data_IF_553947070483
#
_entry.id   IF_553947070483
#
_cell.length_a   1.000
_cell.length_b   1.000
_cell.length_c   1.000
_cell.angle_alpha   90.00
_cell.angle_beta   90.00
_cell.angle_gamma   90.00
#
_symmetry.space_group_name_H-M   'P 1'
#
loop_
_entity.id
_entity.type
_entity.pdbx_description
1 polymer ?
#
# COMPACT_ATOMS: atom_id res chain seq x y z
N UNK A 1 -4.73 -4.65 -9.18
CA UNK A 1 -3.87 -4.27 -8.05
C UNK A 1 -3.23 -2.97 -8.11
N UNK A 2 -2.29 -2.27 -9.21
CA UNK A 2 -1.55 -1.12 -9.32
C UNK A 2 -2.95 0.41 -8.48
N UNK A 3 -4.07 0.45 -9.01
CA UNK A 3 -5.21 1.29 -8.49
C UNK A 3 -5.68 1.15 -6.99
N UNK A 4 -5.09 -0.06 -6.49
CA UNK A 4 -5.35 -0.18 -5.06
C UNK A 4 -4.24 0.45 -4.25
N UNK A 5 -2.59 0.17 -4.68
CA UNK A 5 -1.54 0.27 -4.12
C UNK A 5 -1.92 2.21 -3.98
N UNK A 6 -2.50 2.80 -5.42
CA UNK A 6 -2.70 3.85 -5.17
C UNK A 6 -3.43 4.77 -4.04
N UNK A 7 -4.56 4.03 -3.93
CA UNK A 7 -6.00 4.19 -3.01
C UNK A 7 -5.34 3.92 -1.46
N UNK A 8 -4.40 2.64 -1.54
CA UNK A 8 -3.51 2.56 0.34
C UNK A 8 -2.93 3.40 0.62
N UNK A 9 -2.20 4.45 -0.68
CA UNK A 9 -1.11 5.26 -0.40
C UNK A 9 -1.67 7.02 -0.30
N UNK A 10 -3.12 6.91 -0.79
CA UNK A 10 -3.71 7.90 -0.36
C UNK A 10 -4.41 8.09 1.20
N UNK A 11 -5.09 6.72 1.30
CA UNK A 11 -5.84 6.66 2.94
C UNK A 11 -4.55 6.61 4.18
N UNK A 12 -3.25 6.74 3.67
CA UNK A 12 -2.43 6.96 4.72
C UNK A 12 -1.70 8.16 4.38
N UNK A 13 -2.52 9.03 3.63
CA UNK A 13 -1.95 10.32 3.42
C UNK A 13 -0.92 11.18 3.21
N UNK A 14 0.14 9.76 2.24
CA UNK A 14 2.05 9.75 1.88
C UNK A 14 1.38 10.73 0.69
N UNK A 15 2.26 11.59 0.63
CA UNK A 15 3.30 11.58 -1.08
C UNK A 15 3.60 9.91 -1.83
N UNK A 16 3.63 10.53 -3.34
CA UNK A 16 4.32 9.36 -3.98
C UNK A 16 5.57 9.33 -3.54
N UNK A 17 7.01 9.68 -3.14
CA UNK A 17 8.34 9.90 -2.51
C UNK A 17 8.24 9.53 -1.14
N UNK A 18 7.32 9.77 -0.40
CA UNK A 18 7.26 8.97 1.07
C UNK A 18 6.59 7.76 1.22
N UNK A 19 5.37 7.34 0.23
CA UNK A 19 5.24 6.14 0.26
C UNK A 19 6.14 5.41 -0.26
N UNK A 20 6.80 6.19 -1.19
CA UNK A 20 8.23 4.69 -2.34
C UNK A 20 9.50 4.66 -1.06
N UNK A 21 9.74 5.47 0.12
CA UNK A 21 10.48 5.44 0.68
C UNK A 21 10.14 4.72 1.43
N UNK A 22 8.38 4.13 2.42
CA UNK A 22 8.46 3.61 3.48
C UNK A 22 8.36 1.87 2.74
N UNK A 23 8.55 1.85 1.68
CA UNK A 23 8.49 0.40 1.20
C UNK A 23 9.47 -0.02 0.31
N UNK A 24 10.85 1.21 0.60
CA UNK A 24 12.23 0.57 0.01
C UNK A 24 11.80 0.88 -1.24
N UNK A 25 11.47 1.27 -2.23
CA UNK A 25 11.34 1.33 -3.72
C UNK A 25 11.76 2.52 -4.30
N UNK A 26 12.17 3.21 -5.75
CA UNK A 26 12.55 4.19 -6.10
C UNK A 26 10.96 4.46 -6.51
N UNK A 27 10.44 6.15 -6.63
CA UNK A 27 9.49 6.60 -6.88
C UNK A 27 8.88 6.28 -8.13
N UNK A 28 9.98 5.85 -9.04
CA UNK A 28 9.77 5.56 -10.84
C UNK A 28 9.15 4.38 -10.49
N UNK A 29 9.56 3.12 -9.71
CA UNK A 29 9.56 1.88 -9.52
C UNK A 29 7.89 1.94 -9.17
N UNK A 30 7.28 2.62 -8.01
CA UNK A 30 6.40 3.00 -7.16
C UNK A 30 5.40 3.28 -8.42
N UNK A 31 5.68 4.75 -9.37
CA UNK A 31 4.54 4.92 -10.09
C UNK A 31 4.25 4.08 -11.50
N UNK A 32 5.24 3.42 -11.67
CA UNK A 32 5.14 2.05 -13.09
C UNK A 32 4.14 1.22 -12.47
N UNK A 33 4.03 0.66 -11.41
CA UNK A 33 2.99 -0.06 -10.56
C UNK A 33 1.89 -0.10 -10.10
N UNK A 34 1.49 1.67 -9.66
CA UNK A 34 0.45 2.53 -9.69
C UNK A 34 -0.10 2.29 -11.09
N UNK A 35 0.34 3.25 -12.10
CA UNK A 35 -0.05 2.91 -13.80
C UNK A 35 -0.33 1.74 -14.44
N UNK A 36 -0.05 0.67 -13.80
CA UNK A 36 -0.23 -0.87 -14.03
C UNK A 36 0.96 -1.14 -15.62
N UNK A 37 2.19 -0.16 -15.51
CA UNK A 37 3.32 -0.65 -16.79
C UNK A 37 3.89 -1.20 -15.93
N UNK A 38 3.98 -1.69 -14.83
CA UNK A 38 4.79 -3.25 -14.26
C UNK A 38 3.85 -4.09 -13.63
N UNK A 39 2.83 -5.25 -14.04
CA UNK A 39 2.74 -6.12 -13.24
C UNK A 39 2.78 -6.14 -11.79
N UNK A 40 1.97 -5.98 -10.59
CA UNK A 40 2.46 -5.99 -9.14
C UNK A 40 2.49 -7.37 -9.13
N UNK A 41 3.87 -7.65 -8.59
CA UNK A 41 4.79 -8.69 -8.27
C UNK A 41 4.74 -9.01 -7.07
N UNK A 42 5.33 -10.72 -6.79
CA UNK A 42 5.15 -11.24 -5.28
C UNK A 42 6.45 -10.27 -4.57
N UNK A 43 6.92 -9.94 -4.97
CA UNK A 43 7.81 -9.18 -4.68
C UNK A 43 7.64 -7.64 -3.82
N UNK A 44 6.22 -6.82 -4.75
CA UNK A 44 5.85 -5.58 -4.40
C UNK A 44 4.54 -5.93 -2.85
N UNK A 45 4.30 -6.98 -3.16
CA UNK A 45 3.58 -7.45 -2.00
C UNK A 45 3.96 -7.97 -0.86
N UNK A 46 5.62 -8.56 -0.80
CA UNK A 46 6.38 -8.98 0.01
C UNK A 46 6.99 -7.67 0.56
N UNK A 47 7.12 -6.34 0.47
CA UNK A 47 7.48 -4.88 0.69
C UNK A 47 6.26 -4.51 1.53
N UNK A 48 5.11 -4.68 0.70
CA UNK A 48 4.15 -3.92 2.06
C UNK A 48 3.47 -4.76 2.81
N UNK A 49 3.65 -6.03 3.01
CA UNK A 49 3.81 -7.21 4.33
C UNK A 49 5.01 -6.90 5.45
N UNK A 50 6.00 -6.38 4.40
CA UNK A 50 7.13 -6.40 5.88
C UNK A 50 6.84 -4.95 6.43
N UNK A 51 6.15 -3.67 6.01
CA UNK A 51 5.93 -2.57 6.81
C UNK A 51 4.51 -2.64 7.63
N UNK A 52 4.73 -2.40 9.08
CA UNK A 52 3.11 -2.91 10.06
C UNK A 52 1.90 -1.53 9.34
N UNK A 53 2.35 -0.51 8.38
CA UNK A 53 1.82 0.91 7.94
C UNK A 53 0.55 -0.19 6.58
N UNK A 54 0.93 -1.16 6.38
CA UNK A 54 0.79 -1.49 4.82
C UNK A 54 0.31 -2.93 5.29
N UNK A 55 1.10 -3.58 5.97
CA UNK A 55 0.38 -4.85 6.35
C UNK A 55 -0.98 -5.82 6.48
N UNK A 56 -1.33 -4.34 7.13
CA UNK A 56 -3.01 -5.20 6.98
C UNK A 56 -3.59 -4.65 5.55
N UNK A 57 -3.24 -4.28 4.97
CA UNK A 57 -3.73 -4.00 3.49
C UNK A 57 -3.24 -4.76 2.38
N UNK A 58 -2.21 -6.18 2.70
CA UNK A 58 -2.31 -6.99 1.44
C UNK A 58 -3.01 -7.31 1.21
N UNK A 59 -3.87 -7.89 1.99
CA UNK A 59 -4.45 -8.86 1.82
C UNK A 59 -5.85 -8.36 0.73
N UNK A 60 -6.33 -7.17 1.05
CA UNK A 60 -6.96 -6.02 0.23
C UNK A 60 -6.76 -6.07 -1.08
N UNK A 61 -5.40 -5.07 -1.22
CA UNK A 61 -4.58 -5.36 -2.19
C UNK A 61 -4.67 -6.55 -2.83
N UNK A 62 -4.52 -7.61 -2.84
CA UNK A 62 -4.90 -9.13 -3.12
C UNK A 62 -6.04 -9.33 -3.64
N UNK A 63 -6.94 -9.68 -2.83
CA UNK A 63 -8.40 -10.10 -2.80
C UNK A 63 -9.12 -9.20 -3.60
N UNK A 64 -9.22 -7.71 -3.26
CA UNK A 64 -9.97 -6.74 -4.28
C UNK A 64 -11.60 -6.83 -3.74
N UNK A 65 -12.10 -7.03 -2.30
CA UNK A 65 -13.25 -7.38 -1.91
C UNK A 65 -13.47 -7.20 -0.96
N UNK A 66 -14.31 -6.38 -0.47
CA UNK A 66 -15.67 -5.21 0.63
C UNK A 66 -13.95 -5.43 1.77
N UNK A 67 -13.48 -4.29 1.85
CA UNK A 67 -12.40 -4.14 3.01
C UNK A 67 -11.60 -2.81 2.43
N UNK A 68 -12.09 -1.61 1.82
CA UNK A 68 -11.80 -0.79 1.28
C UNK A 68 -10.56 -0.25 2.63
N UNK A 69 -9.53 0.69 2.11
CA UNK A 69 -8.64 1.02 3.04
C UNK A 69 -9.64 2.22 4.19
N UNK A 70 -10.64 2.75 3.34
CA UNK A 70 -11.46 3.75 3.83
C UNK A 70 -12.48 3.21 4.98
N UNK A 71 -12.63 1.75 5.50
CA UNK A 71 -13.57 0.84 6.18
C UNK A 71 -12.63 0.34 7.17
N UNK A 72 -11.68 0.69 7.40
CA UNK A 72 -10.54 0.67 8.70
C UNK A 72 -10.38 1.48 10.00
N UNK A 73 -11.56 1.20 10.83
CA UNK A 73 -11.13 2.46 11.87
C UNK A 73 -10.02 3.07 12.34
N UNK A 74 -9.82 4.23 11.94
CA UNK A 74 -8.55 4.78 12.35
C UNK A 74 -7.97 4.75 14.03
N UNK A 75 -8.70 3.87 14.50
CA UNK A 75 -8.66 3.70 16.17
C UNK A 75 -7.50 2.92 16.48
N UNK A 76 -7.42 1.61 15.57
CA UNK A 76 -5.95 1.40 15.77
C UNK A 76 -4.77 1.25 15.30
N UNK A 77 -4.59 2.70 14.97
CA UNK A 77 -3.23 2.52 14.35
C UNK A 77 -2.16 3.72 15.94
N UNK A 78 -3.11 4.16 16.84
CA UNK A 78 -2.51 5.22 17.94
C UNK A 78 -2.66 4.36 19.01
N UNK A 79 -2.80 3.28 19.46
CA UNK A 79 -2.21 1.97 20.01
C UNK A 79 -1.29 1.27 20.04
N UNK A 80 0.06 1.32 20.04
CA UNK A 80 1.01 0.39 21.24
C UNK A 80 2.51 1.05 20.86
N UNK A 81 2.95 0.92 22.71
CA UNK A 81 4.46 1.67 22.88
C UNK A 81 5.29 0.63 22.21
#
# INVERSE_FOLDING_TARGET
>A
MGKRIQQLRQCLGLSRPKFAELIDVPPTTLKNYELGYRGTSGHMLGLLAAHPKTASYVLWVIAGETGSPQSVPTADLNQSF
#
